data_IF_368549751596
#
_entry.id   IF_368549751596
#
_cell.length_a   1.000
_cell.length_b   1.000
_cell.length_c   1.000
_cell.angle_alpha   90.00
_cell.angle_beta   90.00
_cell.angle_gamma   90.00
#
_symmetry.space_group_name_H-M   'P 1'
#
loop_
_entity.id
_entity.type
_entity.pdbx_description
1 polymer ?
#
# COMPACT_ATOMS: atom_id res chain seq x y z
N UNK A 1 7.13 -20.45 -10.92
CA UNK A 1 7.64 -21.67 -10.80
C UNK A 1 8.69 -22.16 -9.28
N UNK A 2 9.76 -21.44 -9.37
CA UNK A 2 10.37 -21.95 -8.16
C UNK A 2 9.94 -21.41 -6.78
N UNK A 3 8.79 -20.27 -6.58
CA UNK A 3 8.12 -19.88 -5.57
C UNK A 3 7.01 -21.14 -5.57
N UNK A 4 6.57 -21.64 -6.43
CA UNK A 4 5.10 -22.12 -6.65
C UNK A 4 5.73 -23.78 -5.51
N UNK A 5 6.71 -24.36 -6.52
CA UNK A 5 7.72 -25.29 -6.48
C UNK A 5 7.71 -25.26 -4.59
N UNK A 6 8.38 -24.16 -3.95
CA UNK A 6 8.16 -24.33 -2.73
C UNK A 6 7.88 -23.99 -2.03
N UNK A 7 6.77 -23.86 -2.13
CA UNK A 7 5.09 -23.36 -1.48
C UNK A 7 5.50 -22.31 -0.57
N UNK A 8 6.68 -20.99 -1.30
CA UNK A 8 7.17 -19.43 -0.36
C UNK A 8 5.70 -18.70 -0.60
N UNK A 9 5.67 -18.48 0.52
CA UNK A 9 4.88 -17.38 0.64
C UNK A 9 5.04 -16.13 0.70
N UNK A 10 6.13 -15.63 0.47
CA UNK A 10 6.78 -14.46 0.17
C UNK A 10 8.26 -14.41 -0.38
N UNK A 11 8.29 -13.76 -1.93
CA UNK A 11 9.35 -13.61 -2.38
C UNK A 11 10.00 -12.22 -2.35
N UNK A 12 11.12 -12.06 -2.00
CA UNK A 12 12.17 -10.62 -1.55
C UNK A 12 13.07 -10.88 -2.77
N UNK A 13 13.39 -9.85 -3.49
CA UNK A 13 14.10 -9.46 -4.66
C UNK A 13 14.67 -7.82 -4.34
N UNK A 14 15.90 -7.77 -4.75
CA UNK A 14 16.48 -6.22 -4.75
C UNK A 14 15.71 -5.51 -6.12
N UNK A 15 15.68 -4.32 -6.31
CA UNK A 15 15.16 -3.47 -7.25
C UNK A 15 15.95 -3.93 -8.49
N UNK A 16 17.80 -4.27 -8.36
CA UNK A 16 17.99 -4.27 -9.50
C UNK A 16 19.09 -5.67 -9.45
N UNK A 17 19.66 -6.19 -10.36
CA UNK A 17 20.51 -7.52 -10.84
C UNK A 17 21.89 -6.58 -10.88
N UNK A 18 23.20 -7.80 -10.60
CA UNK A 18 24.20 -6.76 -10.37
C UNK A 18 24.70 -6.59 -11.94
N UNK A 19 23.98 -6.27 -12.84
CA UNK A 19 24.43 -5.21 -14.28
C UNK A 19 23.96 -4.11 -14.79
N UNK A 20 23.12 -3.60 -13.64
CA UNK A 20 22.76 -2.27 -14.45
C UNK A 20 23.58 -1.24 -13.79
N UNK A 21 23.45 -0.25 -15.05
CA UNK A 21 24.80 1.14 -14.73
C UNK A 21 23.92 2.21 -14.42
N UNK A 22 24.05 2.40 -12.97
CA UNK A 22 23.76 4.11 -12.97
C UNK A 22 22.35 4.62 -12.85
N UNK A 23 21.30 4.32 -13.26
CA UNK A 23 19.89 4.92 -13.80
C UNK A 23 19.05 4.17 -12.33
N UNK A 24 17.89 5.03 -11.83
CA UNK A 24 16.94 4.75 -11.03
C UNK A 24 15.76 4.18 -11.53
N UNK A 25 16.10 3.20 -12.64
CA UNK A 25 14.83 2.05 -13.11
C UNK A 25 14.53 0.65 -12.25
N UNK A 26 13.68 0.33 -12.19
CA UNK A 26 13.19 -1.05 -11.49
C UNK A 26 13.99 -1.87 -12.78
N UNK A 27 14.02 -3.05 -12.10
CA UNK A 27 14.67 -4.12 -13.09
C UNK A 27 13.57 -5.14 -13.76
N UNK A 28 13.68 -5.66 -14.79
CA UNK A 28 12.65 -6.32 -15.50
C UNK A 28 12.04 -7.26 -15.18
N UNK A 29 13.72 -8.00 -14.60
CA UNK A 29 12.79 -9.38 -13.44
C UNK A 29 12.13 -8.85 -12.35
N UNK A 30 12.33 -7.91 -11.84
CA UNK A 30 11.66 -7.56 -10.39
C UNK A 30 10.79 -6.86 -10.70
N UNK A 31 9.99 -6.45 -11.51
CA UNK A 31 8.67 -5.79 -12.33
C UNK A 31 8.55 -7.25 -12.94
N UNK A 32 8.39 -8.55 -13.38
CA UNK A 32 8.06 -9.44 -14.00
C UNK A 32 7.61 -10.45 -12.55
N UNK A 33 8.64 -10.45 -12.05
CA UNK A 33 8.33 -11.31 -10.44
C UNK A 33 6.96 -10.74 -9.83
N UNK A 34 7.13 -9.30 -9.25
CA UNK A 34 6.24 -8.56 -8.70
C UNK A 34 4.93 -8.80 -9.19
N UNK A 35 4.84 -8.64 -10.40
CA UNK A 35 3.21 -8.72 -11.36
C UNK A 35 3.10 -10.05 -11.09
N UNK A 36 3.64 -11.22 -11.64
CA UNK A 36 3.54 -12.52 -12.01
C UNK A 36 3.31 -13.79 -10.80
N UNK A 37 3.84 -13.18 -9.50
CA UNK A 37 4.16 -14.00 -8.56
C UNK A 37 3.19 -14.73 -8.04
N UNK A 38 2.49 -16.01 -8.18
CA UNK A 38 1.61 -16.18 -6.88
C UNK A 38 0.89 -15.60 -5.68
N UNK A 39 2.65 -15.69 -4.55
CA UNK A 39 2.23 -15.17 -3.72
C UNK A 39 3.22 -13.38 -3.30
N UNK A 40 2.74 -13.36 -1.98
CA UNK A 40 3.59 -12.05 -1.33
C UNK A 40 5.04 -11.93 -2.33
N UNK A 41 4.95 -10.36 -2.52
CA UNK A 41 6.65 -9.73 -2.83
C UNK A 41 7.02 -9.10 -2.61
N UNK A 42 8.20 -8.73 -1.53
CA UNK A 42 9.08 -7.67 -1.13
C UNK A 42 10.01 -7.44 -2.40
N UNK A 43 9.81 -5.54 -2.63
CA UNK A 43 11.20 -5.31 -3.49
C UNK A 43 11.89 -4.97 -2.55
N UNK A 44 13.23 -4.61 -2.28
CA UNK A 44 14.04 -4.11 -1.51
C UNK A 44 14.47 -2.79 -2.18
N UNK A 45 14.34 -2.05 -2.01
CA UNK A 45 15.25 -0.45 -3.45
C UNK A 45 15.92 -0.26 -2.84
N UNK A 46 16.45 0.21 -1.55
CA UNK A 46 17.49 0.57 -0.54
C UNK A 46 17.36 -0.40 0.88
N UNK A 47 18.17 -1.23 0.91
CA UNK A 47 18.45 -1.97 2.14
C UNK A 47 18.51 -1.31 3.21
N UNK A 48 17.31 -1.14 4.13
CA UNK A 48 16.69 -0.18 5.41
C UNK A 48 17.86 -1.14 6.41
N UNK A 49 18.85 0.14 7.31
CA UNK A 49 19.14 -0.36 8.54
C UNK A 49 18.49 -0.99 9.53
N UNK A 50 17.53 -0.34 9.88
CA UNK A 50 15.88 -0.83 10.46
C UNK A 50 14.93 -0.62 9.53
N UNK A 51 13.89 -1.58 10.17
CA UNK A 51 12.72 -1.40 9.73
C UNK A 51 11.55 -0.80 11.02
N UNK A 52 11.60 -0.03 10.81
CA UNK A 52 10.62 1.27 11.66
C UNK A 52 9.58 2.00 11.61
N UNK A 53 9.83 2.25 10.72
CA UNK A 53 8.53 3.39 9.57
C UNK A 53 7.98 2.65 8.54
N UNK A 54 6.70 2.02 8.68
CA UNK A 54 5.91 1.16 7.29
C UNK A 54 4.88 1.90 7.23
N UNK A 55 4.64 2.19 6.12
CA UNK A 55 3.16 2.50 5.33
C UNK A 55 2.44 1.37 4.82
N UNK A 56 1.33 1.46 5.37
CA UNK A 56 0.19 0.40 4.66
C UNK A 56 -0.88 1.55 4.05
N UNK A 57 -1.24 0.90 2.58
CA UNK A 57 -2.46 1.53 1.82
C UNK A 57 -3.55 0.41 2.16
N UNK A 58 -4.86 1.62 2.32
CA UNK A 58 -6.01 0.64 2.24
C UNK A 58 -7.14 1.49 1.67
N UNK A 59 -7.77 0.51 0.75
CA UNK A 59 -8.59 1.24 0.11
C UNK A 59 -10.60 0.29 0.34
N UNK A 60 -10.30 -0.55 1.49
CA UNK A 60 -11.19 -1.49 1.62
C UNK A 60 -11.70 -2.61 0.98
N UNK A 61 -10.73 -3.33 0.15
CA UNK A 61 -10.20 -3.81 -0.65
C UNK A 61 -9.84 -5.27 0.00
N UNK A 62 -10.27 -6.73 -0.14
CA UNK A 62 -9.84 -7.74 0.38
C UNK A 62 -8.23 -7.61 0.44
N UNK A 63 -7.52 -7.64 -0.75
CA UNK A 63 -6.27 -7.21 -0.87
C UNK A 63 -5.40 -6.38 0.36
N UNK A 64 -6.38 -5.14 0.47
CA UNK A 64 -6.01 -4.68 1.49
C UNK A 64 -5.62 -4.59 3.23
N UNK A 65 -7.47 -5.53 3.33
CA UNK A 65 -7.17 -6.46 4.48
C UNK A 65 -5.83 -7.36 4.96
N UNK A 66 -5.65 -7.87 3.41
CA UNK A 66 -4.63 -9.30 3.77
C UNK A 66 -3.65 -8.08 3.68
N UNK A 67 -2.81 -7.15 3.30
CA UNK A 67 -1.82 -6.27 3.57
C UNK A 67 -1.75 -6.16 5.11
N UNK A 68 -2.78 -6.05 5.74
CA UNK A 68 -2.77 -5.62 7.13
C UNK A 68 -3.14 -6.60 7.90
N UNK A 69 -3.31 -8.03 7.47
CA UNK A 69 -3.61 -9.26 8.18
C UNK A 69 -2.22 -9.79 8.24
N UNK A 70 -1.23 -9.52 7.24
CA UNK A 70 0.18 -10.04 6.80
C UNK A 70 1.53 -9.11 7.87
N UNK A 71 0.99 -7.86 8.17
CA UNK A 71 1.61 -7.29 9.20
C UNK A 71 1.17 -7.84 10.67
N UNK A 72 -0.17 -7.56 10.87
CA UNK A 72 -0.45 -8.49 12.32
C UNK A 72 0.20 -9.83 12.22
N UNK A 73 0.60 -10.51 11.09
CA UNK A 73 1.53 -11.96 11.57
C UNK A 73 2.58 -11.19 12.41
N UNK A 74 3.31 -10.11 12.36
CA UNK A 74 4.38 -9.42 13.41
C UNK A 74 5.66 -9.90 12.67
N UNK A 75 6.07 -10.25 11.05
CA UNK A 75 7.18 -10.21 10.46
C UNK A 75 8.26 -9.57 11.11
N UNK A 76 8.17 -8.43 11.26
CA UNK A 76 9.08 -7.49 12.55
C UNK A 76 10.03 -7.85 13.45
N UNK A 77 11.07 -7.71 13.58
CA UNK A 77 11.59 -7.54 15.27
C UNK A 77 11.56 -6.03 15.78
N UNK A 78 11.24 -6.01 16.44
CA UNK A 78 10.89 -4.65 17.16
C UNK A 78 9.75 -3.54 17.11
N UNK A 79 9.52 -2.68 17.76
CA UNK A 79 8.37 -1.39 17.98
C UNK A 79 8.30 -1.09 16.43
N UNK A 80 7.38 -1.00 15.84
CA UNK A 80 7.52 -0.49 14.33
C UNK A 80 6.15 0.75 14.51
N UNK A 81 6.39 1.87 14.09
CA UNK A 81 5.18 3.02 13.94
C UNK A 81 4.49 2.44 12.20
N UNK A 82 3.20 2.33 12.23
CA UNK A 82 2.27 1.93 10.72
C UNK A 82 1.05 3.23 10.64
N UNK A 83 1.41 3.71 9.75
CA UNK A 83 0.40 4.99 8.88
C UNK A 83 -0.04 3.80 7.93
N UNK A 84 -1.29 4.13 8.38
CA UNK A 84 -2.13 3.49 7.67
C UNK A 84 -3.01 4.88 7.09
N UNK A 85 -3.29 4.44 5.58
CA UNK A 85 -3.50 5.67 4.64
C UNK A 85 -4.79 5.18 3.86
N UNK A 86 -5.38 6.07 4.09
CA UNK A 86 -6.73 6.14 2.98
C UNK A 86 -6.69 6.64 1.90
N UNK A 87 -6.81 7.10 0.18
CA UNK A 87 -6.61 8.02 -0.35
C UNK A 87 -8.11 8.11 -0.95
N UNK A 88 -8.68 9.09 -1.01
CA UNK A 88 -9.48 9.02 -1.59
C UNK A 88 -9.72 10.08 -2.93
N UNK A 89 -9.96 9.67 -4.23
CA UNK A 89 -9.87 9.90 -5.64
C UNK A 89 -10.72 11.68 -5.34
N UNK A 90 -9.76 12.32 -5.80
CA UNK A 90 -10.52 13.77 -5.42
C UNK A 90 -11.47 14.18 -6.51
N UNK A 91 -11.72 13.38 -7.72
CA UNK A 91 -12.43 13.99 -9.07
C UNK A 91 -13.77 13.14 -9.21
N UNK A 92 -14.83 13.64 -7.43
CA UNK A 92 -15.62 13.47 -7.66
C UNK A 92 -16.92 14.52 -7.27
N UNK A 93 -16.33 15.57 -8.11
CA UNK A 93 -17.40 16.91 -7.96
C UNK A 93 -18.49 16.92 -8.61
N UNK A 94 -19.05 15.93 -9.28
CA UNK A 94 -19.98 15.85 -10.54
C UNK A 94 -21.13 14.74 -9.96
N UNK A 95 -20.42 13.43 -9.05
CA UNK A 95 -21.08 12.77 -9.08
C UNK A 95 -21.98 12.30 -7.43
N UNK A 96 -22.12 13.76 -6.92
CA UNK A 96 -22.84 13.91 -5.13
C UNK A 96 -24.43 13.94 -5.49
N UNK A 97 -24.36 14.74 -7.35
CA UNK A 97 -25.86 14.79 -7.15
C UNK A 97 -26.20 16.24 -6.74
N UNK A 98 -26.85 16.87 -7.58
CA UNK A 98 -27.11 18.74 -7.32
C UNK A 98 -27.34 18.90 -5.78
N UNK A 99 -25.86 19.10 -5.53
CA UNK A 99 -26.22 19.52 -3.99
C UNK A 99 -26.33 20.98 -3.94
N UNK A 100 -27.34 21.13 -2.52
CA UNK A 100 -28.16 22.14 -2.35
C UNK A 100 -28.07 23.20 -1.69
N UNK A 101 -26.17 23.45 -1.98
CA UNK A 101 -25.73 24.73 -1.19
C UNK A 101 -24.34 23.93 -0.80
N UNK A 102 -23.00 25.02 -0.44
CA UNK A 102 -22.38 24.78 0.22
C UNK A 102 -22.33 24.09 1.89
N UNK A 103 -23.00 24.40 2.65
CA UNK A 103 -23.63 23.62 3.58
C UNK A 103 -23.81 22.25 3.37
N UNK A 104 -24.46 22.08 2.70
CA UNK A 104 -24.48 20.46 2.48
C UNK A 104 -23.57 19.96 2.37
N UNK A 105 -22.41 20.27 0.95
CA UNK A 105 -21.52 19.81 0.01
C UNK A 105 -20.41 19.12 1.13
N UNK A 106 -20.27 20.79 3.28
CA UNK A 106 -19.55 20.17 3.93
C UNK A 106 -20.08 19.06 4.69
N UNK A 107 -20.90 19.20 5.45
CA UNK A 107 -22.02 17.86 5.89
C UNK A 107 -21.76 16.33 5.29
N UNK A 108 -21.65 16.03 4.15
CA UNK A 108 -21.60 15.10 3.23
C UNK A 108 -19.82 14.78 3.50
N UNK A 109 -19.15 15.71 3.21
CA UNK A 109 -17.85 15.35 3.41
C UNK A 109 -17.37 15.19 4.80
N UNK A 110 -17.57 15.62 5.53
CA UNK A 110 -17.37 15.51 7.44
C UNK A 110 -17.94 13.95 7.12
N UNK A 111 -19.24 14.05 7.09
CA UNK A 111 -19.79 12.01 6.88
C UNK A 111 -19.06 11.23 6.66
N UNK A 112 -18.68 11.38 5.17
CA UNK A 112 -17.94 9.91 4.30
C UNK A 112 -16.29 10.31 5.02
N UNK A 113 -15.84 11.17 5.11
CA UNK A 113 -14.76 11.23 6.40
C UNK A 113 -14.38 10.28 7.54
N UNK A 114 -15.83 10.72 8.17
CA UNK A 114 -16.16 9.76 9.47
C UNK A 114 -16.33 8.36 9.56
N UNK A 115 -16.81 8.16 8.44
CA UNK A 115 -16.86 6.47 7.81
C UNK A 115 -15.67 6.11 7.40
N UNK A 116 -15.01 6.69 6.59
CA UNK A 116 -13.39 6.46 5.81
C UNK A 116 -12.52 6.51 7.80
N UNK A 117 -12.59 7.12 8.51
CA UNK A 117 -11.55 7.11 9.15
C UNK A 117 -12.56 5.68 10.56
N UNK A 118 -13.81 5.06 10.54
CA UNK A 118 -13.91 4.10 11.12
C UNK A 118 -13.49 3.34 10.29
N UNK A 119 -13.67 2.98 8.82
CA UNK A 119 -13.34 1.71 7.95
C UNK A 119 -11.72 1.59 8.37
N UNK A 120 -11.26 2.59 8.58
CA UNK A 120 -9.64 2.50 8.78
C UNK A 120 -9.19 1.63 9.93
N UNK A 121 -10.12 2.04 11.41
CA UNK A 121 -9.63 1.46 12.40
C UNK A 121 -10.33 0.14 12.30
N UNK A 122 -11.45 -0.12 12.04
CA UNK A 122 -11.80 -1.48 11.86
C UNK A 122 -11.11 -2.24 11.27
N UNK A 123 -10.41 -1.68 9.54
CA UNK A 123 -9.65 -2.27 9.10
C UNK A 123 -7.51 -3.06 9.77
N UNK A 124 -7.57 -1.52 10.39
CA UNK A 124 -6.38 -1.21 11.34
C UNK A 124 -6.26 -1.98 12.60
N UNK A 125 -7.44 -2.48 13.46
CA UNK A 125 -7.80 -3.00 14.30
C UNK A 125 -6.62 -4.71 14.77
N UNK A 126 -6.29 -5.26 13.73
CA UNK A 126 -5.43 -7.16 13.92
C UNK A 126 -3.82 -6.45 14.30
N UNK A 127 -3.64 -5.28 13.72
CA UNK A 127 -2.07 -4.81 13.88
C UNK A 127 -2.29 -4.00 15.70
N UNK A 128 -2.96 -3.97 16.51
CA UNK A 128 -3.12 -3.85 17.95
C UNK A 128 -2.54 -4.72 18.66
N UNK A 129 -2.23 -5.90 18.52
CA UNK A 129 -2.20 -7.53 18.94
C UNK A 129 -0.40 -7.21 18.74
N UNK A 130 0.51 -6.27 17.48
CA UNK A 130 1.48 -7.09 18.05
C UNK A 130 2.24 -5.36 18.39
N UNK A 131 3.92 -5.32 17.78
CA UNK A 131 4.69 -4.44 18.09
C UNK A 131 4.36 -3.17 17.50
N UNK A 132 2.83 -2.34 16.95
CA UNK A 132 2.72 -1.66 16.24
C UNK A 132 2.00 -0.51 17.14
N UNK A 133 2.82 0.72 16.70
CA UNK A 133 1.99 2.03 17.18
C UNK A 133 1.30 2.48 15.49
N UNK A 134 -0.08 2.36 15.73
CA UNK A 134 -1.01 2.84 14.48
C UNK A 134 -1.21 3.98 14.18
N UNK A 135 -1.10 5.12 13.65
CA UNK A 135 -1.85 6.21 13.17
C UNK A 135 -2.45 5.89 12.09
N UNK A 136 -4.00 6.70 11.79
CA UNK A 136 -4.10 6.62 10.41
C UNK A 136 -4.28 8.12 10.00
N UNK A 137 -4.37 7.78 8.81
CA UNK A 137 -4.34 9.50 7.22
C UNK A 137 -5.28 9.26 6.66
N UNK A 138 -6.43 10.34 6.47
CA UNK A 138 -7.02 10.07 4.90
C UNK A 138 -6.45 11.38 4.17
N UNK A 139 -6.31 10.98 2.95
CA UNK A 139 -6.00 12.03 1.63
C UNK A 139 -6.62 11.93 0.73
N UNK A 140 -6.50 12.96 -0.31
CA UNK A 140 -7.65 12.98 -1.36
C UNK A 140 -6.18 13.53 -2.33
N UNK A 141 -6.23 12.92 -3.49
CA UNK A 141 -5.81 12.97 -4.74
C UNK A 141 -5.88 11.14 -5.38
N UNK A 142 -5.07 11.44 -6.46
CA UNK A 142 -4.82 10.07 -7.13
C UNK A 142 -3.97 9.12 -6.45
N UNK A 143 -4.29 8.15 -5.73
CA UNK A 143 -3.87 7.12 -4.60
C UNK A 143 -2.08 6.72 -5.16
N UNK A 144 -1.76 6.31 -5.81
CA UNK A 144 -0.34 6.50 -6.18
C UNK A 144 0.59 7.61 -5.72
N UNK A 145 0.34 8.25 -6.27
CA UNK A 145 0.92 10.03 -5.68
C UNK A 145 0.74 10.28 -4.27
N UNK A 146 -0.42 10.22 -3.77
CA UNK A 146 -0.37 10.37 -2.66
C UNK A 146 0.10 9.34 -1.40
N UNK A 147 -0.07 8.20 -1.97
CA UNK A 147 0.79 7.14 -1.31
C UNK A 147 2.61 7.55 -0.77
N UNK A 148 3.03 7.82 -2.45
CA UNK A 148 4.34 7.53 -2.86
C UNK A 148 5.18 9.36 -1.51
N UNK A 149 4.04 10.22 -1.73
CA UNK A 149 4.39 11.64 -0.79
C UNK A 149 3.94 11.57 0.56
N UNK A 150 2.84 10.90 0.81
CA UNK A 150 3.02 10.19 2.18
C UNK A 150 4.02 9.49 2.85
N UNK A 151 4.50 8.72 2.16
CA UNK A 151 5.99 7.87 2.57
C UNK A 151 6.90 8.43 2.66
N UNK A 152 7.66 9.67 1.45
CA UNK A 152 8.57 10.41 1.65
C UNK A 152 8.13 11.55 3.15
N UNK A 153 7.03 11.86 3.75
CA UNK A 153 6.93 12.77 4.77
C UNK A 153 6.86 11.77 5.62
N UNK A 154 6.81 10.70 5.79
CA UNK A 154 6.55 9.49 7.01
C UNK A 154 7.63 9.35 7.40
N UNK A 155 8.51 9.49 6.34
CA UNK A 155 10.07 8.56 6.39
C UNK A 155 10.11 7.10 6.12
N UNK A 156 8.67 6.63 5.51
CA UNK A 156 8.61 5.08 5.54
C UNK A 156 9.47 4.31 4.90
N UNK A 157 10.09 3.08 5.17
CA UNK A 157 10.93 2.55 4.71
C UNK A 157 10.02 1.50 4.24
N UNK A 158 9.06 1.49 4.14
CA UNK A 158 8.54 0.37 3.34
C UNK A 158 6.78 0.89 3.00
N UNK A 159 6.46 0.47 2.01
CA UNK A 159 5.07 0.87 1.61
C UNK A 159 4.33 -0.55 1.25
N UNK A 160 3.45 -1.04 2.24
CA UNK A 160 2.88 -2.52 1.93
C UNK A 160 1.28 -2.20 1.16
N UNK A 161 0.97 -2.34 0.43
CA UNK A 161 -0.16 -2.63 -0.02
C UNK A 161 -0.61 -3.77 -0.87
N UNK A 162 -2.17 -4.18 -1.54
CA UNK A 162 -2.61 -5.00 -2.20
C UNK A 162 -1.82 -5.30 -3.03
N UNK A 163 -2.39 -6.54 -3.72
CA UNK A 163 -1.41 -6.67 -5.81
C UNK A 163 -2.72 -5.61 -6.55
N UNK A 164 -3.61 -5.56 -5.89
CA UNK A 164 -5.15 -5.12 -6.54
C UNK A 164 -5.65 -4.00 -5.40
N UNK A 165 -6.92 -3.76 -6.00
CA UNK A 165 -7.66 -2.90 -5.54
C UNK A 165 -9.32 -3.19 -5.62
N UNK A 166 -10.10 -2.32 -5.12
CA UNK A 166 -11.65 -2.69 -5.65
C UNK A 166 -12.19 -2.48 -7.10
N UNK A 167 -11.37 -2.36 -8.05
CA UNK A 167 -11.74 -2.27 -8.96
C UNK A 167 -11.33 -3.21 -10.18
N UNK A 168 -10.39 -4.05 -9.76
CA UNK A 168 -10.07 -5.58 -10.38
C UNK A 168 -10.71 -6.63 -10.74
N UNK A 169 -10.88 -6.68 -11.65
CA UNK A 169 -11.74 -7.94 -12.62
C UNK A 169 -10.66 -9.12 -13.33
N UNK A 170 -9.15 -9.33 -13.57
CA UNK A 170 -8.33 -9.97 -13.76
C UNK A 170 -7.44 -10.97 -12.98
N UNK A 171 -7.33 -12.00 -12.82
CA UNK A 171 -6.25 -12.66 -11.73
C UNK A 171 -4.88 -12.61 -12.11
N UNK A 172 -3.81 -12.49 -11.58
CA UNK A 172 -2.41 -12.40 -11.86
C UNK A 172 -2.26 -10.97 -12.43
N UNK A 173 -2.62 -9.74 -12.52
CA UNK A 173 -1.94 -9.04 -12.73
C UNK A 173 -1.83 -7.63 -11.23
N UNK A 174 -1.12 -6.65 -11.39
CA UNK A 174 -0.95 -6.03 -10.62
C UNK A 174 -2.04 -4.57 -10.86
N UNK A 175 -2.60 -4.39 -9.84
CA UNK A 175 -3.27 -3.00 -10.04
C UNK A 175 -2.32 -2.13 -10.32
N UNK A 176 -3.31 -0.86 -10.89
CA UNK A 176 -2.61 0.69 -11.70
C UNK A 176 -1.70 1.36 -10.39
N UNK A 177 -2.47 1.30 -9.50
CA UNK A 177 -2.12 2.13 -7.83
C UNK A 177 0.03 0.88 -6.98
N UNK A 178 -0.24 -0.21 -7.14
CA UNK A 178 0.31 -0.89 -6.95
C UNK A 178 1.85 -1.24 -7.68
N UNK A 179 1.10 -0.86 -9.29
CA UNK A 179 2.59 -1.05 -10.55
C UNK A 179 3.22 1.01 -9.83
N UNK A 180 2.28 1.64 -10.26
CA UNK A 180 2.57 3.25 -9.73
C UNK A 180 3.44 3.52 -8.77
N UNK A 181 3.20 2.76 -7.40
CA UNK A 181 3.67 3.01 -6.16
C UNK A 181 5.25 1.85 -6.32
N UNK A 182 5.17 0.23 -7.11
CA UNK A 182 6.83 -0.66 -7.33
C UNK A 182 7.29 0.33 -8.44
N UNK A 183 6.91 1.12 -9.56
CA UNK A 183 7.87 1.77 -9.99
C UNK A 183 8.48 3.08 -9.10
N UNK A 184 7.88 3.39 -9.06
CA UNK A 184 8.16 5.04 -8.60
C UNK A 184 8.56 6.04 -7.09
N UNK A 185 7.85 4.79 -6.08
CA UNK A 185 8.28 4.95 -4.29
C UNK A 185 10.07 4.62 -4.72
N UNK A 186 10.49 5.34 -3.63
CA UNK A 186 12.08 5.71 -3.00
C UNK A 186 12.11 4.38 -2.28
N UNK A 187 11.40 4.43 -1.13
CA UNK A 187 11.49 3.09 -0.19
C UNK A 187 11.20 2.03 -1.04
N UNK A 188 11.19 0.55 -0.19
CA UNK A 188 10.89 -0.78 -0.43
C UNK A 188 9.31 -0.73 -0.44
N UNK A 189 8.89 -2.13 -1.39
CA UNK A 189 7.60 -1.93 -1.54
C UNK A 189 7.38 -3.95 -1.18
N UNK A 190 6.22 -3.68 -0.26
CA UNK A 190 5.60 -4.96 -0.09
C UNK A 190 4.03 -5.21 -0.77
N UNK A 191 3.89 -6.09 -2.09
CA UNK A 191 2.79 -6.30 -2.54
C UNK A 191 2.03 -7.41 -2.18
N UNK A 192 1.28 -7.55 -1.43
CA UNK A 192 0.65 -8.44 -0.62
C UNK A 192 -0.98 -8.94 -1.48
N UNK A 193 -0.94 -10.83 -1.39
CA UNK A 193 -1.87 -11.75 -2.06
C UNK A 193 -2.70 -12.27 -1.42
#
# INVERSE_FOLDING_TARGET
>A
HTAEESRADLVILGQRGMTATQTFLLGGVSQKVATYAPCSVLVIKEPPVSLERVLVAIDGSDESRKAVQFLARSPFRGPVRVTAVMVWPGHQRGLFGPARGPRDLRSAAKSARAKSEELLRSITAPLAAGPYTVETEWLQGDPAFALIEAAARHQAQMIVLGARGMKAIKRFLLGSVSQKVLVHATCSVLIVR
#
